data_IF_782835136881
#
_entry.id   IF_782835136881
#
_cell.length_a   1.000
_cell.length_b   1.000
_cell.length_c   1.000
_cell.angle_alpha   90.00
_cell.angle_beta   90.00
_cell.angle_gamma   90.00
#
_symmetry.space_group_name_H-M   'P 1'
#
loop_
_entity.id
_entity.type
_entity.pdbx_description
1 polymer ?
#
# COMPACT_ATOMS: atom_id res chain seq x y z
N UNK A 1 4.02 -16.39 2.55
CA UNK A 1 3.42 -15.46 3.34
C UNK A 1 4.47 -15.49 4.67
N UNK A 2 5.65 -13.70 4.16
CA UNK A 2 5.72 -13.39 5.33
C UNK A 2 5.46 -12.66 6.84
N UNK A 3 5.67 -13.69 7.50
CA UNK A 3 5.13 -13.34 8.64
C UNK A 3 4.57 -12.02 9.08
N UNK A 4 3.42 -11.21 8.97
CA UNK A 4 3.53 -9.62 9.83
C UNK A 4 4.10 -10.10 10.96
N UNK A 5 5.11 -9.36 10.45
CA UNK A 5 6.06 -9.15 11.72
C UNK A 5 5.83 -8.42 12.84
N UNK A 6 7.04 -7.29 13.67
CA UNK A 6 6.32 -6.95 14.67
C UNK A 6 5.77 -5.72 14.57
N UNK A 7 5.18 -5.29 13.21
CA UNK A 7 4.37 -4.59 12.90
C UNK A 7 3.09 -4.68 12.56
N UNK A 8 2.50 -5.99 13.14
CA UNK A 8 0.61 -6.37 13.02
C UNK A 8 0.97 -5.96 14.89
N UNK A 9 0.03 -4.72 14.64
CA UNK A 9 -0.88 -5.05 16.35
C UNK A 9 -0.91 -5.63 17.34
N UNK A 10 -1.17 -5.88 18.31
CA UNK A 10 -2.27 -6.93 18.97
C UNK A 10 -2.97 -7.05 19.42
N UNK A 11 -3.54 -5.31 19.34
CA UNK A 11 -4.89 -5.27 19.35
C UNK A 11 -5.67 -5.39 17.93
N UNK A 12 -5.46 -5.64 16.71
CA UNK A 12 -6.15 -5.64 15.80
C UNK A 12 -7.40 -6.74 16.03
N UNK A 13 -8.59 -6.71 15.99
CA UNK A 13 -9.43 -6.87 15.88
C UNK A 13 -9.80 -8.24 14.48
N UNK A 14 -10.82 -9.39 14.90
CA UNK A 14 -11.19 -10.04 13.68
C UNK A 14 -11.79 -9.18 12.45
N UNK A 15 -12.78 -8.66 12.47
CA UNK A 15 -13.23 -7.54 11.53
C UNK A 15 -11.46 -6.96 10.80
N UNK A 16 -10.90 -6.21 11.56
CA UNK A 16 -9.28 -5.68 11.14
C UNK A 16 -8.34 -6.90 10.36
N UNK A 17 -8.99 -7.60 10.93
CA UNK A 17 -8.06 -9.06 10.10
C UNK A 17 -8.47 -9.50 8.67
N UNK A 18 -10.06 -9.27 8.53
CA UNK A 18 -10.90 -9.68 7.32
C UNK A 18 -10.49 -8.33 6.45
N UNK A 19 -10.24 -7.26 6.86
CA UNK A 19 -10.42 -6.12 6.21
C UNK A 19 -8.57 -5.81 5.50
N UNK A 20 -7.92 -5.93 6.00
CA UNK A 20 -6.51 -7.01 5.75
C UNK A 20 -6.43 -7.90 4.43
N UNK A 21 -7.13 -9.12 4.69
CA UNK A 21 -7.62 -9.90 3.96
C UNK A 21 -8.26 -9.64 2.58
N UNK A 22 -9.02 -8.42 3.19
CA UNK A 22 -9.92 -7.94 1.52
C UNK A 22 -8.88 -6.82 0.56
N UNK A 23 -7.85 -6.44 1.19
CA UNK A 23 -7.03 -5.89 0.55
C UNK A 23 -6.18 -6.68 -0.06
N UNK A 24 -5.58 -7.54 -0.06
CA UNK A 24 -4.92 -8.87 -0.34
C UNK A 24 -5.76 -9.74 -1.60
N UNK A 25 -7.05 -9.82 -1.22
CA UNK A 25 -8.02 -10.47 -2.24
C UNK A 25 -8.31 -8.88 -3.40
N UNK A 26 -8.42 -7.99 -3.24
CA UNK A 26 -8.45 -6.61 -4.46
C UNK A 26 -7.07 -6.73 -5.13
N UNK A 27 -5.73 -7.10 -4.57
CA UNK A 27 -4.44 -7.04 -4.97
C UNK A 27 -4.56 -8.23 -6.10
N UNK A 28 -5.02 -9.10 -5.50
CA UNK A 28 -5.45 -10.62 -6.77
C UNK A 28 -5.97 -10.47 -7.82
N UNK A 29 -7.52 -9.90 -7.26
CA UNK A 29 -8.65 -9.45 -8.90
C UNK A 29 -7.72 -8.38 -9.49
N UNK A 30 -7.73 -7.77 -9.53
CA UNK A 30 -6.88 -6.70 -10.14
C UNK A 30 -5.67 -7.07 -11.18
N UNK A 31 -5.01 -7.91 -10.54
CA UNK A 31 -4.28 -8.94 -11.15
C UNK A 31 -4.78 -9.48 -12.24
N UNK A 32 -5.69 -10.19 -11.94
CA UNK A 32 -6.60 -11.10 -12.93
C UNK A 32 -7.11 -10.28 -13.99
N UNK A 33 -7.52 -8.90 -13.48
CA UNK A 33 -8.82 -8.20 -14.22
C UNK A 33 -7.84 -7.25 -14.98
N UNK A 34 -6.62 -7.31 -14.85
CA UNK A 34 -6.13 -5.79 -15.87
C UNK A 34 -4.85 -6.48 -16.46
N UNK A 35 -4.21 -7.91 -16.06
CA UNK A 35 -3.13 -8.74 -16.65
C UNK A 35 -1.95 -8.34 -15.95
N UNK A 36 -1.65 -7.06 -15.40
CA UNK A 36 -0.74 -6.23 -14.52
C UNK A 36 -0.61 -6.48 -13.18
N UNK A 37 0.58 -7.38 -12.86
CA UNK A 37 0.44 -7.84 -11.35
C UNK A 37 0.73 -6.68 -10.59
N UNK A 38 -0.52 -6.89 -9.14
CA UNK A 38 -0.86 -5.86 -8.01
C UNK A 38 0.07 -6.50 -6.94
N UNK A 39 0.42 -5.70 -6.04
CA UNK A 39 1.11 -6.26 -4.81
C UNK A 39 0.03 -5.00 -3.66
N UNK A 40 0.09 -6.14 -2.34
CA UNK A 40 0.04 -5.26 -1.17
C UNK A 40 0.96 -4.28 -0.62
N UNK A 41 0.20 -2.77 -0.65
CA UNK A 41 1.63 -1.90 -0.30
C UNK A 41 0.97 -1.28 1.15
N UNK A 42 2.13 -1.04 2.10
CA UNK A 42 1.90 -0.20 3.02
C UNK A 42 2.07 0.96 2.39
N UNK A 43 0.84 2.21 2.86
CA UNK A 43 1.31 3.22 2.67
C UNK A 43 2.23 4.06 3.22
N UNK A 44 2.59 3.72 4.27
CA UNK A 44 3.67 4.05 4.94
C UNK A 44 4.40 3.46 5.07
N UNK A 45 5.74 2.88 4.80
CA UNK A 45 6.76 2.00 5.19
C UNK A 45 6.67 1.04 6.72
N UNK A 46 6.96 -0.07 6.26
CA UNK A 46 7.19 -0.47 7.89
C UNK A 46 8.42 -0.32 8.44
N UNK A 47 9.62 -0.23 7.63
CA UNK A 47 10.63 0.54 7.73
C UNK A 47 11.81 1.34 7.57
N UNK A 48 11.45 2.71 7.60
CA UNK A 48 11.16 3.82 6.63
C UNK A 48 12.82 4.33 6.51
N UNK A 49 14.00 3.89 5.69
CA UNK A 49 15.15 4.79 6.53
C UNK A 49 15.29 5.70 4.95
N UNK A 50 16.26 6.85 5.92
CA UNK A 50 16.75 7.76 4.88
C UNK A 50 18.18 8.23 5.35
N UNK A 51 19.27 8.42 4.42
CA UNK A 51 20.40 8.69 4.40
C UNK A 51 20.83 7.47 5.25
N UNK A 52 20.52 6.01 5.10
CA UNK A 52 21.10 5.16 5.85
C UNK A 52 20.76 4.87 7.92
N UNK A 53 19.71 6.24 7.90
CA UNK A 53 18.79 5.86 8.95
C UNK A 53 17.51 5.72 9.14
N UNK A 54 16.95 4.68 9.96
CA UNK A 54 15.71 4.31 10.40
C UNK A 54 15.13 5.46 10.69
N UNK A 55 13.80 6.27 10.05
CA UNK A 55 13.43 7.29 10.46
C UNK A 55 11.68 7.25 10.86
N UNK A 56 11.18 6.23 10.55
CA UNK A 56 9.48 6.29 11.20
C UNK A 56 9.52 4.43 10.47
N UNK A 57 8.51 4.08 11.23
CA UNK A 57 7.98 2.82 11.35
C UNK A 57 5.96 2.40 11.04
N UNK A 58 5.57 2.15 9.95
CA UNK A 58 4.17 2.40 9.66
C UNK A 58 3.79 1.04 10.42
N UNK A 59 2.55 0.64 10.82
CA UNK A 59 1.83 -0.87 10.63
C UNK A 59 1.16 -1.26 10.30
N UNK A 60 0.87 -2.38 10.18
CA UNK A 60 0.33 -3.51 9.38
C UNK A 60 -1.11 -3.87 10.00
N UNK A 61 -2.04 -3.01 9.38
CA UNK A 61 -3.51 -2.25 9.58
C UNK A 61 -4.19 -1.88 8.31
N UNK A 62 -5.57 -1.97 8.23
CA UNK A 62 -6.32 -2.00 7.16
C UNK A 62 -6.11 -0.61 6.34
N UNK A 63 -6.36 0.30 7.46
CA UNK A 63 -5.85 1.87 6.87
C UNK A 63 -4.37 2.18 6.40
N UNK A 64 -3.23 1.29 6.86
CA UNK A 64 -2.11 1.35 6.11
C UNK A 64 -1.88 0.61 4.67
N UNK A 65 -3.11 -0.12 4.37
CA UNK A 65 -3.16 -0.90 3.25
C UNK A 65 -3.35 -0.80 1.58
N UNK A 66 -2.82 -1.08 0.90
CA UNK A 66 -3.69 -0.55 -0.71
C UNK A 66 -3.01 -1.95 -1.39
N UNK A 67 -4.49 -2.10 -2.28
CA UNK A 67 -3.05 -2.62 -3.82
C UNK A 67 -2.93 -1.30 -4.38
N UNK A 68 -1.90 -2.04 -5.44
CA UNK A 68 -1.51 -1.22 -6.39
C UNK A 68 -0.05 -2.13 -7.37
N UNK A 69 -0.32 -1.49 -8.24
CA UNK A 69 0.61 -2.20 -9.50
C UNK A 69 2.18 -2.15 -9.04
N UNK A 70 2.75 -3.39 -9.06
CA UNK A 70 4.10 -4.11 -8.45
C UNK A 70 5.35 -2.86 -9.04
N UNK A 71 5.24 -2.27 -10.47
CA UNK A 71 5.82 -1.50 -11.26
C UNK A 71 5.76 -0.02 -9.82
N UNK A 72 4.97 0.46 -9.26
CA UNK A 72 4.41 1.56 -8.37
C UNK A 72 5.03 1.58 -7.61
N UNK A 73 4.65 -0.05 -6.82
CA UNK A 73 5.61 -0.18 -5.10
C UNK A 73 6.75 -0.06 -5.43
N UNK A 74 7.29 -0.51 -6.08
CA UNK A 74 8.71 -0.96 -6.50
C UNK A 74 9.74 0.80 -6.72
N UNK A 75 8.48 1.02 -7.32
CA UNK A 75 9.45 2.59 -7.73
C UNK A 75 9.18 3.67 -6.30
N UNK A 76 8.22 2.91 -5.32
CA UNK A 76 8.31 4.26 -4.22
C UNK A 76 9.70 3.70 -3.42
N UNK A 77 9.07 2.14 -3.11
CA UNK A 77 10.11 2.04 -1.81
C UNK A 77 10.47 2.31 -0.51
N UNK A 78 11.08 2.78 0.47
CA UNK A 78 11.44 3.16 1.74
C UNK A 78 10.41 4.63 2.06
N UNK A 79 10.00 5.26 0.81
CA UNK A 79 9.35 6.54 0.95
C UNK A 79 7.58 6.15 1.12
N UNK A 80 6.95 7.70 1.64
CA UNK A 80 5.86 7.53 1.68
C UNK A 80 5.57 9.62 1.40
N UNK A 81 3.87 9.46 1.31
CA UNK A 81 3.57 10.80 0.45
C UNK A 81 3.50 11.62 1.57
N UNK A 82 4.21 13.02 2.22
CA UNK A 82 3.91 13.92 2.91
C UNK A 82 2.90 14.91 3.13
N UNK A 83 1.56 14.71 1.93
CA UNK A 83 0.78 15.49 1.38
C UNK A 83 0.38 14.59 0.33
N UNK A 84 -0.81 15.09 -0.52
CA UNK A 84 -1.47 14.69 -2.04
C UNK A 84 -0.32 14.32 -2.50
N UNK A 85 -0.23 13.70 -2.99
CA UNK A 85 0.97 13.45 -4.07
C UNK A 85 0.36 14.17 -5.34
N UNK A 86 1.96 14.27 -5.32
CA UNK A 86 1.38 15.38 -7.00
C UNK A 86 0.52 14.36 -7.82
N UNK A 87 -0.58 14.60 -7.95
CA UNK A 87 -1.50 14.15 -9.01
C UNK A 87 -0.26 14.65 -10.79
N UNK A 88 0.50 13.74 -10.97
CA UNK A 88 0.43 13.71 -12.39
C UNK A 88 -0.71 13.40 -13.48
N UNK A 89 -1.75 14.99 -13.21
CA UNK A 89 -2.46 15.29 -14.17
C UNK A 89 -1.13 15.31 -15.65
N UNK A 90 -0.93 14.17 -16.04
CA UNK A 90 -1.43 14.00 -17.39
C UNK A 90 -2.61 14.36 -17.68
N UNK A 91 -2.53 15.69 -18.13
CA UNK A 91 -3.94 16.93 -18.39
C UNK A 91 -4.14 15.83 -20.13
N UNK A 92 -4.55 14.76 -20.00
CA UNK A 92 -5.37 14.50 -20.92
C UNK A 92 -6.95 14.28 -20.41
N UNK A 93 -7.34 15.04 -20.20
CA UNK A 93 -8.56 15.31 -20.24
C UNK A 93 -9.99 15.14 -19.94
N UNK A 94 -10.02 13.74 -19.51
CA UNK A 94 -10.77 12.59 -19.40
C UNK A 94 -11.12 12.38 -17.79
N UNK A 95 -11.99 13.27 -17.35
CA UNK A 95 -12.35 13.29 -15.93
C UNK A 95 -13.07 11.73 -15.48
N UNK A 96 -13.29 11.03 -14.60
CA UNK A 96 -13.92 10.01 -13.69
C UNK A 96 -12.52 9.13 -13.61
N UNK A 97 -12.39 9.57 -12.43
CA UNK A 97 -12.02 8.30 -11.24
C UNK A 97 -12.72 8.61 -9.97
N UNK A 98 -13.48 7.78 -9.51
CA UNK A 98 -13.94 7.95 -8.25
C UNK A 98 -13.43 6.98 -7.15
N UNK A 99 -12.59 7.51 -6.31
CA UNK A 99 -12.23 7.03 -5.39
C UNK A 99 -11.01 5.86 -5.17
#
# INVERSE_FOLDING_TARGET
MRRAGPAAPPWLSEEDNEEILAVYREAQQWTEETGVVHEVDHMVPLNATSRGQHYLCGLHVPWNLRAIPQSMNQKRGDWFFTGTPPIDVHDDGDDDIPW
#
